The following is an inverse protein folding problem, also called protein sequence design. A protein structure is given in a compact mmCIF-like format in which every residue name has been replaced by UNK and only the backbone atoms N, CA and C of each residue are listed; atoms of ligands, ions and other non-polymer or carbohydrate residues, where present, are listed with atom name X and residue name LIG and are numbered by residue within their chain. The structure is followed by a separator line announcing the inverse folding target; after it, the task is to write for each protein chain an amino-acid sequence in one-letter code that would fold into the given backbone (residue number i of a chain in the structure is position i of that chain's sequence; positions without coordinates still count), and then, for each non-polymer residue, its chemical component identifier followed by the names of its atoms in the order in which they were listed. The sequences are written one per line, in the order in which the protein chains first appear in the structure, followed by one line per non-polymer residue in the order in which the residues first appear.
data_IF_306126311281
#
_entry.id   IF_306126311281
#
_cell.length_a   1.000
_cell.length_b   1.000
_cell.length_c   1.000
_cell.angle_alpha   90.00
_cell.angle_beta   90.00
_cell.angle_gamma   90.00
#
_symmetry.space_group_name_H-M   'P 1'
#
loop_
_entity.id
_entity.type
_entity.pdbx_description
1 polymer ?
#
# COMPACT_ATOMS: atom_id res chain seq x y z
N UNK A 1 -4.97 18.64 -15.72
CA UNK A 1 -5.14 18.35 -14.02
C UNK A 1 -4.50 16.96 -13.68
N UNK A 2 -3.88 16.05 -14.37
CA UNK A 2 -3.05 14.88 -14.07
C UNK A 2 -1.77 15.63 -13.11
N UNK A 3 -1.12 16.58 -14.23
CA UNK A 3 0.30 17.14 -14.31
C UNK A 3 -0.07 17.93 -12.57
N UNK A 4 -1.28 18.53 -12.56
CA UNK A 4 -1.53 19.64 -11.17
C UNK A 4 -1.19 18.42 -9.66
N UNK A 5 -2.13 17.21 -9.69
CA UNK A 5 -1.68 16.04 -8.74
C UNK A 5 -0.19 15.72 -8.70
N UNK A 6 0.76 15.38 -9.29
CA UNK A 6 1.99 15.41 -9.61
C UNK A 6 3.48 16.42 -8.94
N UNK A 7 2.19 17.60 -9.62
CA UNK A 7 3.14 18.73 -9.05
C UNK A 7 3.12 19.15 -7.33
N UNK A 8 2.14 18.82 -6.84
CA UNK A 8 1.11 18.62 -5.23
C UNK A 8 2.38 18.04 -4.69
N UNK A 9 2.79 16.65 -5.40
CA UNK A 9 3.20 15.57 -4.96
C UNK A 9 4.58 15.80 -4.14
N UNK A 10 4.99 16.61 -5.80
CA UNK A 10 6.43 16.95 -5.99
C UNK A 10 6.75 17.95 -4.96
N UNK A 11 6.07 18.93 -4.85
CA UNK A 11 6.10 19.57 -3.82
C UNK A 11 5.69 19.69 -2.43
N UNK A 12 5.18 18.09 -1.90
CA UNK A 12 5.07 18.05 -0.80
C UNK A 12 6.68 17.15 0.10
N UNK A 13 7.03 16.71 -1.32
CA UNK A 13 8.25 15.86 -1.10
C UNK A 13 9.71 16.92 -1.26
N UNK A 14 9.59 18.03 -1.94
CA UNK A 14 10.37 19.39 -1.89
C UNK A 14 10.28 19.87 -0.64
N UNK A 15 9.57 20.31 0.02
CA UNK A 15 9.17 21.02 1.17
C UNK A 15 9.15 20.46 2.60
N UNK A 16 9.26 19.21 2.32
CA UNK A 16 8.85 18.21 3.54
C UNK A 16 10.01 16.87 2.94
N UNK A 17 11.40 17.01 3.39
CA UNK A 17 12.41 16.23 2.99
C UNK A 17 11.77 14.71 4.17
N UNK A 18 11.22 15.11 4.86
CA UNK A 18 10.65 13.59 6.30
C UNK A 18 9.26 13.09 5.31
N UNK A 19 8.47 13.89 4.03
CA UNK A 19 7.24 13.54 3.57
C UNK A 19 7.78 12.14 2.51
N UNK A 20 7.03 10.79 3.11
CA UNK A 20 7.48 9.77 2.23
C UNK A 20 8.77 9.18 2.57
N UNK A 21 9.34 9.58 3.14
CA UNK A 21 10.36 9.38 4.25
C UNK A 21 9.80 8.02 4.79
N UNK A 22 10.64 7.14 5.23
CA UNK A 22 10.76 6.19 5.86
C UNK A 22 11.14 6.89 6.53
N UNK A 23 11.23 7.79 7.28
CA UNK A 23 12.06 8.20 8.36
C UNK A 23 11.60 8.13 9.78
N UNK A 24 12.83 7.97 11.12
CA UNK A 24 12.37 7.34 12.49
C UNK A 24 10.93 8.44 13.34
N UNK A 25 10.14 9.33 12.24
CA UNK A 25 9.43 10.75 12.48
C UNK A 25 8.46 10.72 11.35
N UNK A 26 8.22 9.76 10.66
CA UNK A 26 6.70 9.26 9.48
C UNK A 26 6.41 8.42 10.23
N UNK A 27 4.95 8.73 10.12
CA UNK A 27 3.81 8.14 10.87
C UNK A 27 4.03 6.60 11.35
N UNK A 28 3.83 6.59 12.62
CA UNK A 28 4.66 4.72 12.92
C UNK A 28 3.90 3.55 12.64
N UNK A 29 2.89 4.13 12.00
CA UNK A 29 2.48 3.12 10.84
C UNK A 29 2.90 2.51 9.24
N UNK A 30 2.96 3.85 8.52
CA UNK A 30 3.74 3.14 7.22
C UNK A 30 5.43 2.56 7.85
N UNK A 31 5.63 3.05 9.12
CA UNK A 31 7.58 2.19 9.06
C UNK A 31 6.95 1.05 10.09
N UNK A 32 6.09 0.82 10.82
CA UNK A 32 5.71 -0.67 11.19
C UNK A 32 5.18 -1.56 9.42
N UNK A 33 4.75 -1.47 8.92
CA UNK A 33 4.61 -2.09 7.62
C UNK A 33 6.17 -2.62 6.91
N UNK A 34 6.61 -1.10 6.87
CA UNK A 34 8.05 -1.52 6.06
C UNK A 34 8.51 -2.33 7.31
N UNK A 35 8.50 -2.36 8.36
CA UNK A 35 9.68 -3.46 9.14
C UNK A 35 9.40 -5.05 9.31
N UNK A 36 7.70 -5.13 8.53
CA UNK A 36 7.23 -6.60 8.84
C UNK A 36 6.60 -7.06 7.70
N UNK A 37 6.74 -6.36 6.44
CA UNK A 37 7.02 -6.88 4.82
C UNK A 37 7.91 -7.18 4.46
N UNK A 38 9.09 -6.99 5.05
CA UNK A 38 10.19 -8.43 4.86
C UNK A 38 10.11 -9.77 4.98
N UNK A 39 9.51 -9.62 6.44
CA UNK A 39 8.92 -11.66 7.40
C UNK A 39 7.56 -11.77 6.66
N UNK A 40 6.64 -11.08 5.64
CA UNK A 40 5.49 -11.64 5.14
C UNK A 40 5.65 -12.56 4.29
N UNK A 41 7.34 -11.08 3.42
CA UNK A 41 7.39 -11.56 1.72
C UNK A 41 7.99 -13.52 2.34
N UNK A 42 8.92 -13.64 3.40
CA UNK A 42 9.42 -14.87 4.30
C UNK A 42 8.92 -15.84 4.34
N UNK A 43 7.80 -15.49 4.83
CA UNK A 43 6.56 -16.76 4.98
C UNK A 43 5.81 -17.17 3.98
N UNK A 44 5.64 -16.01 3.18
CA UNK A 44 5.02 -16.32 1.66
C UNK A 44 5.58 -17.27 0.66
N UNK A 45 7.03 -16.93 0.77
CA UNK A 45 7.54 -17.83 -0.10
C UNK A 45 8.09 -19.13 0.58
N UNK A 46 7.33 -19.65 1.32
CA UNK A 46 7.13 -21.14 1.56
C UNK A 46 5.78 -21.79 0.50
N UNK A 47 5.43 -20.80 0.29
CA UNK A 47 3.90 -21.08 0.06
C UNK A 47 4.30 -21.06 -1.86
N UNK A 48 4.86 -20.04 -2.45
CA UNK A 48 5.08 -20.14 -3.73
C UNK A 48 6.43 -19.22 -3.64
N UNK A 49 7.33 -19.39 -5.19
CA UNK A 49 8.12 -18.67 -4.85
C UNK A 49 7.64 -16.73 -5.48
N UNK A 50 9.06 -16.36 -4.54
CA UNK A 50 8.56 -15.01 -5.00
C UNK A 50 9.77 -14.26 -4.99
N UNK A 51 10.04 -13.73 -6.04
CA UNK A 51 11.58 -12.80 -6.67
C UNK A 51 11.82 -10.92 -7.03
N UNK A 52 10.19 -10.83 -7.04
CA UNK A 52 10.61 -9.06 -6.93
C UNK A 52 9.32 -8.57 -6.49
N UNK A 53 9.61 -7.25 -6.30
CA UNK A 53 8.86 -6.84 -5.74
C UNK A 53 8.87 -5.40 -6.07
N UNK A 54 7.87 -4.75 -6.61
CA UNK A 54 7.64 -3.07 -6.75
C UNK A 54 6.96 -2.31 -5.89
N UNK A 55 7.30 -1.30 -5.55
CA UNK A 55 6.98 0.05 -4.45
C UNK A 55 6.29 1.02 -5.02
N UNK A 56 5.07 0.38 -4.96
CA UNK A 56 4.19 1.75 -5.97
C UNK A 56 3.83 3.14 -5.06
N UNK A 57 4.80 4.04 -5.49
CA UNK A 57 4.59 5.37 -4.05
C UNK A 57 5.48 5.04 -2.90
N UNK A 58 6.50 4.45 -4.06
CA UNK A 58 7.58 4.25 -2.87
C UNK A 58 8.24 5.64 -1.82
N UNK A 59 7.54 7.41 -2.31
CA UNK A 59 8.99 7.99 -1.81
C UNK A 59 10.02 7.89 -1.63
N UNK A 60 10.59 7.89 -0.81
CA UNK A 60 12.29 8.54 -0.65
C UNK A 60 12.31 6.54 -0.50
N UNK A 61 12.25 5.80 -0.65
CA UNK A 61 12.60 4.64 -1.27
C UNK A 61 12.61 3.84 0.35
N UNK A 62 12.35 3.96 1.14
CA UNK A 62 11.99 3.67 2.45
C UNK A 62 12.12 1.99 2.60
N UNK A 63 11.06 1.89 1.83
CA UNK A 63 11.22 0.15 2.08
C UNK A 63 12.12 -0.60 1.00
N UNK A 64 11.91 -0.07 0.20
CA UNK A 64 13.23 -1.01 -0.88
C UNK A 64 14.84 -0.55 -0.26
N UNK A 65 14.94 0.25 0.48
CA UNK A 65 16.16 0.21 1.65
C UNK A 65 15.79 -0.74 2.38
N UNK A 66 15.09 -0.90 3.00
CA UNK A 66 14.98 -2.23 4.01
C UNK A 66 15.45 -3.50 3.37
N UNK A 67 14.29 -3.68 2.19
CA UNK A 67 14.86 -5.10 1.21
C UNK A 67 15.65 -5.21 1.31
N UNK A 68 16.65 -4.19 1.00
CA UNK A 68 18.13 -4.23 0.02
C UNK A 68 18.94 -4.70 1.39
N UNK A 69 18.58 -4.33 2.54
CA UNK A 69 19.43 -4.68 3.89
C UNK A 69 18.93 -5.84 4.35
N UNK A 70 18.38 -6.90 4.31
CA UNK A 70 17.77 -8.03 4.70
C UNK A 70 18.31 -9.29 4.03
N UNK A 71 19.83 -9.09 4.44
CA UNK A 71 20.48 -10.23 4.01
C UNK A 71 20.02 -11.51 3.72
N UNK A 72 18.91 -11.65 4.18
CA UNK A 72 18.20 -13.37 4.19
C UNK A 72 17.17 -13.37 3.27
N UNK A 73 16.97 -12.60 2.79
CA UNK A 73 15.75 -12.19 1.79
C UNK A 73 16.64 -12.06 0.37
N UNK A 74 16.32 -13.02 -0.69
CA UNK A 74 16.61 -12.76 -1.81
C UNK A 74 15.13 -12.15 -2.93
N UNK A 75 15.56 -11.58 -2.67
CA UNK A 75 14.40 -10.46 -3.94
C UNK A 75 14.99 -9.05 -3.98
N UNK A 76 14.32 -9.00 -5.43
CA UNK A 76 14.91 -7.62 -6.82
C UNK A 76 13.71 -6.93 -6.14
N UNK A 77 13.81 -5.77 -5.35
CA UNK A 77 13.36 -4.86 -4.93
C UNK A 77 13.47 -3.53 -5.96
N UNK A 78 12.39 -2.88 -6.79
CA UNK A 78 12.21 -1.37 -7.54
C UNK A 78 11.18 -0.61 -6.68
N UNK A 79 11.71 0.79 -6.43
CA UNK A 79 10.78 1.74 -5.89
C UNK A 79 10.12 2.15 -7.37
N UNK A 80 9.02 3.20 -7.52
CA UNK A 80 8.79 3.96 -8.15
C UNK A 80 7.82 4.92 -7.52
N UNK A 81 7.61 6.56 -8.10
CA UNK A 81 7.24 7.50 -7.48
C UNK A 81 7.31 8.67 -8.67
N UNK A 82 6.39 9.29 -9.42
CA UNK A 82 6.36 10.13 -10.17
C UNK A 82 7.09 11.37 -9.56
N UNK A 83 6.70 11.71 -8.35
CA UNK A 83 7.03 12.66 -7.51
C UNK A 83 8.08 12.91 -7.27
N UNK A 84 9.26 11.75 -6.89
CA UNK A 84 10.78 11.44 -6.43
C UNK A 84 11.20 11.25 -7.49
N UNK A 85 12.42 12.30 -8.27
CA UNK A 85 13.07 12.43 -9.63
C UNK A 85 13.53 10.79 -9.21
N UNK A 86 14.36 10.47 -8.35
CA UNK A 86 15.03 8.89 -8.36
C UNK A 86 14.87 7.95 -8.62
N UNK A 87 13.35 7.98 -8.23
CA UNK A 87 12.46 6.92 -8.54
C UNK A 87 11.59 7.06 -9.63
N UNK A 88 11.58 8.14 -10.35
CA UNK A 88 10.31 8.55 -11.78
C UNK A 88 10.52 7.95 -12.41
N UNK A 89 11.11 7.10 -12.51
CA UNK A 89 11.41 5.92 -14.08
C UNK A 89 10.19 4.92 -14.28
N UNK A 90 9.13 5.04 -15.00
CA UNK A 90 7.75 4.19 -15.19
C UNK A 90 8.45 2.89 -15.23
N UNK A 91 7.98 1.36 -14.16
CA UNK A 91 8.31 0.32 -14.35
C UNK A 91 7.02 -0.24 -15.90
N UNK A 92 8.10 -1.14 -16.85
CA UNK A 92 7.59 -1.95 -17.56
C UNK A 92 7.04 -3.22 -17.75
N UNK A 93 7.62 -3.44 -16.58
CA UNK A 93 7.55 -5.11 -16.32
C UNK A 93 6.55 -5.56 -15.07
N UNK A 94 6.51 -6.69 -14.69
CA UNK A 94 5.84 -7.42 -13.91
C UNK A 94 6.09 -7.44 -13.15
N UNK A 95 5.50 -7.68 -11.69
CA UNK A 95 6.71 -7.44 -10.39
C UNK A 95 5.48 -9.10 -9.45
N UNK A 96 6.07 -9.54 -8.89
CA UNK A 96 5.39 -10.71 -8.21
C UNK A 96 4.88 -10.16 -7.35
N UNK A 97 4.87 -9.18 -6.27
CA UNK A 97 4.95 -8.50 -5.38
C UNK A 97 4.59 -7.03 -5.72
N UNK A 98 3.31 -6.05 -6.11
CA UNK A 98 2.95 -4.58 -6.11
C UNK A 98 2.83 -4.26 -4.50
N UNK A 99 3.22 -3.45 -3.69
CA UNK A 99 2.74 -2.36 -3.07
C UNK A 99 3.03 -1.29 -3.04
N UNK A 100 1.55 -0.42 -2.44
CA UNK A 100 1.45 0.81 -2.43
C UNK A 100 0.67 1.20 -0.79
N UNK A 101 1.45 1.86 -0.34
CA UNK A 101 1.62 1.79 1.38
C UNK A 101 1.03 3.60 1.51
N UNK A 102 -0.41 3.89 1.70
CA UNK A 102 -0.40 5.19 2.16
C UNK A 102 0.06 5.81 0.86
N UNK A 103 -0.46 5.70 -0.06
CA UNK A 103 -0.52 6.06 -1.42
C UNK A 103 -1.88 6.43 -1.94
N UNK A 104 -2.45 6.06 -2.14
CA UNK A 104 -3.67 5.75 -3.15
C UNK A 104 -4.73 7.17 -2.62
N UNK A 105 -4.48 7.37 -1.11
CA UNK A 105 -5.49 8.39 -0.80
C UNK A 105 -4.67 9.68 -0.97
N UNK A 106 -3.90 9.74 -1.53
CA UNK A 106 -2.90 10.78 -2.11
C UNK A 106 -3.06 10.95 -3.40
N UNK A 107 -4.27 10.14 -4.42
CA UNK A 107 -4.91 10.49 -5.63
C UNK A 107 -5.53 11.00 -6.10
N UNK A 108 -5.84 12.22 -6.51
CA UNK A 108 -7.36 12.46 -6.87
C UNK A 108 -7.90 11.42 -7.66
N UNK A 109 -9.67 11.50 -7.30
CA UNK A 109 -10.60 10.65 -7.33
C UNK A 109 -10.89 10.01 -8.85
N UNK A 110 -10.78 11.03 -10.32
CA UNK A 110 -10.60 10.87 -11.47
C UNK A 110 -9.47 9.90 -11.82
N UNK A 111 -8.42 9.82 -10.82
CA UNK A 111 -7.16 9.05 -11.41
C UNK A 111 -7.50 7.26 -10.75
N UNK A 112 -7.68 7.33 -9.46
CA UNK A 112 -7.56 6.22 -8.67
C UNK A 112 -8.09 5.22 -10.17
N UNK A 113 -8.89 4.67 -10.83
CA UNK A 113 -9.23 4.11 -11.72
C UNK A 113 -8.08 3.26 -12.34
N UNK A 114 -7.28 4.32 -13.06
CA UNK A 114 -5.91 4.21 -13.92
C UNK A 114 -4.75 3.84 -13.44
N UNK A 115 -4.83 4.49 -12.20
CA UNK A 115 -3.70 4.08 -11.34
C UNK A 115 -3.93 2.38 -10.73
N UNK A 116 -5.20 2.21 -10.74
CA UNK A 116 -5.24 0.61 -10.17
C UNK A 116 -5.37 -0.24 -11.46
N UNK A 117 -5.77 -0.09 -12.23
CA UNK A 117 -5.16 -0.82 -13.44
C UNK A 117 -3.66 -0.66 -14.27
N UNK A 118 -2.68 0.57 -13.65
CA UNK A 118 -1.83 0.29 -14.10
C UNK A 118 -1.27 -0.80 -13.29
N UNK A 119 -1.34 -0.45 -11.74
CA UNK A 119 -0.80 -1.56 -10.72
C UNK A 119 -1.35 -3.54 -11.18
N UNK A 120 -2.61 -3.57 -11.76
CA UNK A 120 -2.76 -5.00 -12.03
C UNK A 120 -2.08 -5.05 -13.23
N UNK A 121 -1.99 -4.13 -13.95
CA UNK A 121 -1.04 -4.77 -15.08
C UNK A 121 0.53 -5.32 -15.12
N UNK A 122 1.08 -4.35 -13.72
CA UNK A 122 2.20 -4.33 -13.27
C UNK A 122 2.30 -5.62 -12.42
N UNK A 123 1.38 -6.26 -11.43
CA UNK A 123 0.91 -7.48 -10.96
C UNK A 123 1.09 -8.95 -11.19
N UNK A 124 2.05 -9.39 -10.92
CA UNK A 124 2.10 -10.92 -11.68
C UNK A 124 1.35 -11.95 -10.32
N UNK A 125 1.67 -11.89 -8.88
CA UNK A 125 1.22 -12.73 -8.38
C UNK A 125 0.02 -11.70 -7.47
N UNK A 126 0.23 -10.78 -6.80
CA UNK A 126 -0.87 -9.88 -5.92
C UNK A 126 0.23 -9.03 -5.48
N UNK A 127 -1.17 -8.10 -5.14
CA UNK A 127 -0.64 -6.68 -4.75
C UNK A 127 -1.62 -6.40 -3.44
N UNK A 128 -0.24 -5.38 -2.57
CA UNK A 128 -0.70 -4.90 -1.30
C UNK A 128 -0.75 -3.78 -0.99
N UNK A 129 -1.67 -3.43 -0.58
CA UNK A 129 -2.22 -1.86 -0.27
C UNK A 129 -2.75 -1.62 1.44
N UNK A 130 -2.20 -0.39 1.58
CA UNK A 130 -2.39 0.36 2.37
C UNK A 130 -3.41 1.20 2.45
N UNK A 131 -3.92 1.39 2.47
CA UNK A 131 -5.35 3.00 2.84
C UNK A 131 -5.34 3.90 4.03
N UNK A 132 -5.23 5.28 3.96
CA UNK A 132 -5.67 5.76 5.43
C UNK A 132 -7.36 6.18 5.01
N UNK A 133 -7.93 5.90 5.64
CA UNK A 133 -9.57 6.37 5.32
C UNK A 133 -9.48 7.90 5.97
N UNK A 134 -9.02 8.63 6.95
CA UNK A 134 -8.78 9.83 7.30
C UNK A 134 -8.10 10.71 7.05
N UNK A 135 -8.87 11.94 7.22
CA UNK A 135 -7.93 13.15 6.84
C UNK A 135 -6.56 13.20 7.09
N UNK A 136 -5.44 14.02 6.14
CA UNK A 136 -4.06 13.91 6.77
C UNK A 136 -3.95 15.04 7.54
N UNK A 137 -2.98 14.72 8.63
CA UNK A 137 -2.90 15.93 9.54
C UNK A 137 -1.58 16.95 8.61
N UNK A 138 -1.48 17.14 7.51
CA UNK A 138 -0.58 17.69 6.78
C UNK A 138 -1.53 18.56 5.67
N UNK A 139 -1.45 19.63 5.33
CA UNK A 139 -2.00 20.09 4.13
C UNK A 139 -0.69 20.73 2.83
N UNK A 140 -1.30 20.64 1.93
CA UNK A 140 -0.20 21.00 0.66
C UNK A 140 0.10 22.67 0.60
N UNK A 141 0.68 22.86 -0.16
CA UNK A 141 1.10 24.28 -0.11
C UNK A 141 -0.05 25.50 -0.52
N UNK A 142 -0.91 24.45 -1.38
CA UNK A 142 -2.40 25.53 -1.78
C UNK A 142 -3.75 24.77 -0.86
N UNK A 143 -3.24 24.65 0.46
CA UNK A 143 -3.91 24.66 1.57
C UNK A 143 -4.95 23.22 1.60
N UNK A 144 -5.16 22.74 0.59
CA UNK A 144 -5.79 21.44 0.29
C UNK A 144 -5.24 20.03 1.58
N UNK A 145 -6.05 19.48 1.56
CA UNK A 145 -5.59 18.39 2.83
C UNK A 145 -4.89 17.25 1.70
N UNK A 146 -3.75 16.61 2.73
CA UNK A 146 -2.53 15.78 1.77
C UNK A 146 -3.15 14.70 1.34
N UNK A 147 -4.52 14.21 2.01
CA UNK A 147 -5.19 13.28 1.36
C UNK A 147 -5.87 14.16 0.86
N UNK A 148 -6.02 14.01 -0.99
CA UNK A 148 -6.64 14.37 -1.79
C UNK A 148 -8.52 13.32 -1.81
N UNK A 149 -8.31 12.12 -1.39
CA UNK A 149 -9.46 11.11 -1.60
C UNK A 149 -9.64 10.95 -0.36
N UNK A 150 -10.76 11.22 0.71
CA UNK A 150 -10.89 10.47 1.69
C UNK A 150 -12.62 9.82 1.36
N UNK A 151 -12.20 8.44 1.94
CA UNK A 151 -13.61 7.51 1.07
C UNK A 151 -13.85 6.44 1.52
N UNK A 152 -14.47 5.56 2.21
CA UNK A 152 -15.32 4.99 3.17
C UNK A 152 -14.06 3.43 2.69
N UNK A 153 -14.29 2.28 3.51
CA UNK A 153 -14.04 1.00 2.85
C UNK A 153 -14.46 0.45 1.89
N UNK A 154 -15.60 0.61 1.53
CA UNK A 154 -16.46 -0.14 0.55
C UNK A 154 -16.27 0.44 -0.77
N UNK A 155 -16.32 1.68 -0.55
CA UNK A 155 -15.66 2.59 -2.08
C UNK A 155 -14.46 1.90 -2.84
N UNK A 156 -13.57 2.33 -1.60
CA UNK A 156 -12.61 1.59 -2.21
C UNK A 156 -12.08 0.07 -2.29
N UNK A 157 -12.74 -1.07 -1.54
CA UNK A 157 -13.30 -2.20 -2.08
C UNK A 157 -13.83 -2.46 -3.35
N UNK A 158 -14.45 -1.66 -3.51
CA UNK A 158 -15.20 -1.74 -4.95
C UNK A 158 -14.19 -1.05 -6.02
N UNK A 159 -13.43 -0.17 -5.97
CA UNK A 159 -12.14 0.23 -6.91
C UNK A 159 -11.39 -0.69 -7.58
N UNK A 160 -10.85 -2.07 -5.98
CA UNK A 160 -9.86 -2.91 -5.98
C UNK A 160 -10.35 -4.02 -7.10
N UNK A 161 -11.58 -3.97 -6.71
CA UNK A 161 -12.32 -5.26 -7.27
C UNK A 161 -12.86 -5.46 -8.59
N UNK A 162 -12.77 -4.44 -9.09
CA UNK A 162 -12.91 -3.20 -10.52
C UNK A 162 -11.66 -3.97 -11.27
N UNK A 163 -10.35 -4.20 -10.58
CA UNK A 163 -9.01 -4.59 -11.39
C UNK A 163 -8.50 -5.53 -11.00
N UNK A 164 -8.77 -6.45 -9.75
CA UNK A 164 -8.49 -7.46 -9.23
C UNK A 164 -10.08 -8.69 -8.89
N UNK A 165 -9.71 -9.66 -9.28
CA UNK A 165 -10.56 -10.66 -8.90
C UNK A 165 -10.72 -11.32 -7.72
N UNK A 166 -10.02 -11.03 -6.90
CA UNK A 166 -9.85 -11.78 -5.54
C UNK A 166 -9.26 -10.64 -5.11
N UNK A 167 -10.09 -10.76 -3.09
CA UNK A 167 -9.64 -9.71 -2.52
C UNK A 167 -9.80 -10.31 -1.09
N UNK A 168 -8.77 -10.60 -0.18
CA UNK A 168 -8.75 -10.56 1.04
C UNK A 168 -8.52 -8.39 1.84
N UNK A 169 -8.91 -8.18 3.19
CA UNK A 169 -8.59 -7.06 3.42
C UNK A 169 -8.78 -7.23 4.68
N UNK A 170 -8.02 -6.19 5.75
CA UNK A 170 -8.23 -6.31 6.90
C UNK A 170 -8.52 -4.75 7.40
N UNK A 171 -9.81 -4.13 7.94
CA UNK A 171 -9.70 -2.64 8.42
C UNK A 171 -9.79 -2.95 9.79
N UNK A 172 -9.05 -1.55 10.25
CA UNK A 172 -8.25 -1.29 11.59
C UNK A 172 -8.57 -0.25 12.04
N UNK A 173 -8.99 0.07 13.04
CA UNK A 173 -8.73 1.61 14.26
C UNK A 173 -9.50 1.32 15.39
N UNK A 174 -9.15 2.15 16.26
CA UNK A 174 -9.27 2.13 17.59
C UNK A 174 -9.37 3.37 18.12
N UNK A 175 -10.93 4.36 18.53
CA UNK A 175 -10.36 5.35 18.63
C UNK A 175 -9.96 5.54 20.58
N UNK A 176 -9.71 7.01 21.26
CA UNK A 176 -9.44 6.76 22.41
C UNK A 176 -10.00 5.94 23.40
N UNK A 177 -11.86 6.25 23.22
CA UNK A 177 -12.67 5.81 23.96
C UNK A 177 -12.91 4.24 23.94
N UNK A 178 -12.34 3.69 22.98
CA UNK A 178 -12.16 2.29 22.93
C UNK A 178 -13.47 1.84 21.59
N UNK A 179 -14.05 2.74 21.03
CA UNK A 179 -14.73 2.94 20.49
C UNK A 179 -13.89 1.82 18.77
N UNK A 180 -14.48 1.42 18.10
CA UNK A 180 -13.80 0.64 16.62
C UNK A 180 -14.63 1.76 15.55
N UNK A 181 -13.62 2.05 15.15
CA UNK A 181 -13.81 3.13 14.14
C UNK A 181 -12.84 2.57 12.45
N UNK A 182 -13.43 2.51 11.19
CA UNK A 182 -12.40 2.01 10.13
C UNK A 182 -11.20 3.56 9.99
N UNK A 183 -10.01 3.17 10.48
CA UNK A 183 -9.08 4.49 10.27
C UNK A 183 -8.05 3.75 9.10
N UNK A 184 -8.19 2.92 8.81
CA UNK A 184 -7.13 1.86 7.69
C UNK A 184 -7.77 0.55 7.10
N UNK A 185 -7.72 0.63 5.75
CA UNK A 185 -8.07 -0.12 5.23
C UNK A 185 -6.61 -0.98 4.40
N UNK A 186 -6.53 -2.00 4.46
CA UNK A 186 -5.14 -3.04 4.16
C UNK A 186 -5.82 -4.49 3.49
N UNK A 187 -4.71 -4.96 2.28
CA UNK A 187 -5.20 -6.53 1.90
C UNK A 187 -4.49 -6.28 0.83
N UNK A 188 -4.73 -7.81 0.40
CA UNK A 188 -3.58 -7.70 -0.53
C UNK A 188 -5.25 -8.86 -1.78
N UNK A 189 -4.58 -7.68 -3.09
CA UNK A 189 -5.84 -8.45 -4.38
C UNK A 189 -4.65 -9.56 -5.53
N UNK A 190 -5.46 -10.23 -6.22
CA UNK A 190 -4.90 -10.87 -6.78
C UNK A 190 -6.05 -11.43 -8.35
N UNK A 191 -5.72 -11.69 -9.12
CA UNK A 191 -6.11 -12.02 -10.43
C UNK A 191 -6.38 -13.83 -10.35
N UNK A 192 -5.33 -14.44 -9.56
CA UNK A 192 -4.92 -15.59 -9.87
C UNK A 192 -5.86 -16.67 -8.42
N UNK A 193 -6.54 -17.35 -8.35
CA UNK A 193 -7.14 -18.34 -7.59
C UNK A 193 -5.72 -19.10 -6.95
N UNK A 194 -4.61 -18.89 -8.07
CA UNK A 194 -3.29 -20.24 -7.76
C UNK A 194 -2.65 -19.29 -6.84
N UNK A 195 -2.57 -17.80 -6.54
CA UNK A 195 -1.74 -17.19 -5.42
C UNK A 195 -2.61 -17.08 -4.53
N UNK A 196 -3.52 -17.25 -4.10
CA UNK A 196 -4.81 -17.00 -2.92
C UNK A 196 -3.90 -17.49 -1.68
N UNK A 197 -3.49 -18.77 -1.81
CA UNK A 197 -2.62 -19.57 -0.47
C UNK A 197 -1.38 -18.26 -0.26
N UNK A 198 -0.42 -17.93 -1.17
CA UNK A 198 0.43 -17.07 -0.93
C UNK A 198 0.15 -15.82 -0.47
N UNK A 199 -0.66 -15.32 -1.04
CA UNK A 199 -1.25 -13.57 -0.51
C UNK A 199 -1.65 -14.17 0.55
N UNK A 200 -2.91 -14.67 1.39
CA UNK A 200 -2.94 -14.78 2.20
C UNK A 200 -2.14 -14.94 3.51
N UNK A 201 -1.22 -15.95 3.44
CA UNK A 201 0.41 -16.19 4.09
C UNK A 201 0.64 -14.70 4.17
N UNK A 202 0.57 -14.06 3.76
CA UNK A 202 1.77 -13.02 3.28
C UNK A 202 0.77 -11.55 4.26
N UNK A 203 -0.11 -11.92 3.95
CA UNK A 203 -1.46 -10.58 4.91
C UNK A 203 -1.70 -11.16 6.35
N UNK A 204 -1.71 -12.49 6.46
CA UNK A 204 -1.53 -13.30 8.00
C UNK A 204 0.27 -12.37 8.54
N UNK A 205 1.04 -12.53 7.68
CA UNK A 205 2.23 -12.33 8.72
C UNK A 205 2.64 -10.64 8.64
N UNK A 206 1.70 -9.83 8.15
CA UNK A 206 1.86 -8.19 8.51
C UNK A 206 1.48 -8.08 9.65
N UNK A 207 2.11 -7.30 10.50
CA UNK A 207 1.96 -7.19 11.99
C UNK A 207 1.13 -5.36 11.88
N UNK A 208 -0.33 -5.65 12.58
CA UNK A 208 -1.25 -4.79 12.63
C UNK A 208 -1.85 -3.96 13.97
N UNK A 209 -2.31 -3.02 14.13
CA UNK A 209 -2.41 -2.72 15.65
C UNK A 209 -3.13 -3.81 16.09
N UNK A 210 -3.58 -4.02 17.41
CA UNK A 210 -4.34 -4.75 17.99
C UNK A 210 -5.68 -5.00 17.90
N UNK A 211 -6.47 -4.47 17.23
CA UNK A 211 -7.84 -4.22 16.62
C UNK A 211 -7.76 -4.85 14.76
N UNK A 212 -8.20 -6.22 14.51
CA UNK A 212 -8.17 -5.93 13.13
C UNK A 212 -9.72 -7.29 12.40
N UNK A 213 -10.38 -7.07 11.90
CA UNK A 213 -11.49 -7.80 10.94
C UNK A 213 -10.80 -8.19 9.45
N UNK A 214 -10.59 -8.79 9.58
CA UNK A 214 -10.26 -9.79 8.14
C UNK A 214 -11.46 -10.42 7.31
N UNK A 215 -11.86 -9.68 6.44
CA UNK A 215 -13.08 -10.17 5.37
C UNK A 215 -11.72 -10.95 3.82
N UNK A 216 -12.66 -11.72 3.57
CA UNK A 216 -12.68 -12.12 1.90
C UNK A 216 -13.51 -11.26 1.18
N UNK A 217 -13.23 -11.64 -0.42
CA UNK A 217 -13.71 -10.99 -1.70
C UNK A 217 -15.11 -11.01 -1.39
N UNK A 218 -16.14 -12.20 -0.73
CA UNK A 218 -17.26 -12.20 -0.49
C UNK A 218 -18.17 -11.33 0.17
N UNK A 219 -17.10 -10.52 1.25
CA UNK A 219 -17.34 -9.97 2.44
C UNK A 219 -17.64 -10.49 3.76
N UNK A 220 -17.61 -12.14 3.44
CA UNK A 220 -17.63 -12.66 4.59
C UNK A 220 -16.52 -12.70 5.77
N UNK A 221 -16.71 -12.34 6.78
CA UNK A 221 -16.00 -12.19 8.18
C UNK A 221 -15.00 -13.55 8.31
N UNK A 222 -14.16 -13.33 7.84
CA UNK A 222 -13.16 -14.58 8.35
C UNK A 222 -12.45 -15.13 9.43
N UNK A 223 -11.94 -13.68 10.43
CA UNK A 223 -11.33 -13.84 11.82
C UNK A 223 -11.42 -12.50 12.34
N UNK A 224 -11.82 -12.64 13.72
CA UNK A 224 -11.70 -11.06 14.38
C UNK A 224 -10.49 -11.50 15.65
N UNK A 225 -9.84 -10.67 15.74
CA UNK A 225 -8.34 -10.54 16.52
C UNK A 225 -8.83 -9.58 17.81
#
# INVERSE_FOLDING_TARGET
MENSFIEASKNLHKDNKKYGAASEYSNPKSMKFRLTIPTAIKAAQNTCPIQSLLDHGTGQGGLISTLTQEKNLQINAQGYDPGVPAFSVKPTSKYDIVTSVDVLEHIGKPFIRSTLREISGLTNKFFFFCIDLLPASKKTSDGRNAHFLIAPSEWWITQIKNEFNILTFIETGEMPDGTSYPMHLFGCATNSMSNFKCMNTFLENIDVANKRWIHSSSGALLKTY
#
